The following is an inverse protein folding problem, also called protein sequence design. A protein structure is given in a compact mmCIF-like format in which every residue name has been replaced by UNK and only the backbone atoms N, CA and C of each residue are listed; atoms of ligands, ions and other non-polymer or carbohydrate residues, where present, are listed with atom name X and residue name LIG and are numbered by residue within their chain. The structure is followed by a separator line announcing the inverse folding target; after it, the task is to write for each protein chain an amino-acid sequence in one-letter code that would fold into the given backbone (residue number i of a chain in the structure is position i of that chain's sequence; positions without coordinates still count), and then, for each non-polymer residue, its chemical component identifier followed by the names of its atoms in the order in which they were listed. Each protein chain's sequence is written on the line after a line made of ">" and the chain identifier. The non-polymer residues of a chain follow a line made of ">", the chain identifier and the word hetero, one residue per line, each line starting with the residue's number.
data_IF_751219249299
#
_entry.id   IF_751219249299
#
_cell.length_a   1.000
_cell.length_b   1.000
_cell.length_c   1.000
_cell.angle_alpha   90.00
_cell.angle_beta   90.00
_cell.angle_gamma   90.00
#
_symmetry.space_group_name_H-M   'P 1'
#
loop_
_entity.id
_entity.type
_entity.pdbx_description
1 polymer ?
#
# COMPACT_ATOMS: atom_id res chain seq x y z
N UNK A 1 -15.33 -12.60 -1.12
CA UNK A 1 -14.26 -11.65 -1.91
C UNK A 1 -14.10 -10.75 -0.79
N UNK A 2 -14.87 -10.44 0.35
CA UNK A 2 -14.16 -10.09 1.40
C UNK A 2 -12.92 -10.30 1.54
N UNK A 3 -12.39 -11.85 1.82
CA UNK A 3 -10.88 -12.15 1.97
C UNK A 3 -10.21 -11.99 0.59
N UNK A 4 -10.08 -11.41 -0.11
CA UNK A 4 -9.56 -10.84 -1.20
C UNK A 4 -9.06 -9.22 -1.34
N UNK A 5 -9.87 -8.90 -0.44
CA UNK A 5 -10.10 -7.33 -0.03
C UNK A 5 -9.29 -7.10 1.46
N UNK A 6 -9.72 -8.25 2.15
CA UNK A 6 -8.39 -8.17 3.42
C UNK A 6 -7.39 -8.90 3.30
N UNK A 7 -6.93 -9.64 2.35
CA UNK A 7 -5.92 -10.30 1.64
C UNK A 7 -4.18 -9.09 0.90
N UNK A 8 -5.48 -8.27 0.48
CA UNK A 8 -5.34 -6.66 -0.49
C UNK A 8 -4.65 -5.75 0.85
N UNK A 9 -5.39 -5.81 1.53
CA UNK A 9 -5.04 -4.86 2.87
C UNK A 9 -3.91 -5.19 3.34
N UNK A 10 -3.44 -6.88 3.68
CA UNK A 10 -2.31 -7.49 4.45
C UNK A 10 -1.02 -6.69 3.67
N UNK A 11 -0.97 -6.69 2.56
CA UNK A 11 -0.11 -6.09 1.25
C UNK A 11 0.45 -5.00 1.07
N UNK A 12 -0.89 -3.90 1.42
CA UNK A 12 -0.66 -2.42 1.76
C UNK A 12 0.81 -2.06 2.27
N UNK A 13 1.01 -1.26 2.11
CA UNK A 13 2.19 -0.89 2.16
C UNK A 13 3.72 -1.05 1.87
N UNK A 14 3.80 -1.91 0.54
CA UNK A 14 5.08 -2.05 0.02
C UNK A 14 4.92 -0.71 -0.96
N UNK A 15 4.10 0.14 -1.13
CA UNK A 15 4.31 1.15 -1.78
C UNK A 15 5.13 2.03 -1.08
N UNK A 16 4.99 1.59 0.26
CA UNK A 16 6.03 3.18 1.17
C UNK A 16 7.63 2.88 0.88
N UNK A 17 8.08 1.80 0.27
CA UNK A 17 9.67 1.86 -0.14
C UNK A 17 9.59 2.72 -0.97
N UNK A 18 8.29 3.61 -2.33
CA UNK A 18 8.64 4.50 -3.00
C UNK A 18 8.65 5.52 -2.19
N UNK A 19 8.23 5.47 -1.46
CA UNK A 19 8.62 7.20 -0.88
C UNK A 19 9.58 7.00 -0.11
N UNK A 20 9.79 6.18 0.48
CA UNK A 20 11.52 6.22 1.03
C UNK A 20 12.63 5.78 0.40
N UNK A 21 12.20 6.05 -1.15
CA UNK A 21 13.41 6.01 -1.92
C UNK A 21 13.58 7.40 -2.21
N UNK A 22 12.58 8.40 -2.28
CA UNK A 22 12.98 9.70 -2.63
C UNK A 22 14.20 10.30 -1.22
N UNK A 23 13.91 9.53 -0.16
CA UNK A 23 14.99 10.62 0.65
C UNK A 23 16.27 9.44 0.98
N UNK A 24 16.26 8.37 -0.11
CA UNK A 24 17.48 7.20 -0.14
C UNK A 24 18.77 7.64 -0.79
N UNK A 25 20.11 8.11 0.15
CA UNK A 25 21.23 8.18 -0.93
C UNK A 25 21.34 7.98 -1.91
N UNK A 26 21.56 6.34 -2.49
CA UNK A 26 21.31 5.44 -3.50
C UNK A 26 19.90 4.97 -3.84
N UNK A 27 18.93 5.56 -4.51
CA UNK A 27 17.82 5.16 -4.88
C UNK A 27 17.64 3.85 -5.78
N UNK A 28 18.91 3.84 -6.93
CA UNK A 28 19.01 2.85 -7.60
C UNK A 28 19.59 1.82 -7.26
N UNK A 29 20.56 1.07 -6.23
CA UNK A 29 20.73 -0.25 -5.54
C UNK A 29 19.82 -0.62 -4.83
N UNK A 30 19.49 0.44 -3.79
CA UNK A 30 18.95 0.66 -2.65
C UNK A 30 17.30 -0.44 -2.98
N UNK A 31 16.61 0.38 -4.01
CA UNK A 31 15.22 0.19 -4.30
C UNK A 31 14.50 -1.40 -4.80
N UNK A 32 15.90 -1.62 -6.02
CA UNK A 32 15.43 -3.02 -6.60
C UNK A 32 15.24 -4.05 -5.37
N UNK A 33 16.41 -3.80 -4.75
CA UNK A 33 16.75 -4.86 -3.81
C UNK A 33 15.87 -5.07 -2.34
N UNK A 34 15.62 -3.91 -2.12
CA UNK A 34 14.11 -3.84 -1.38
C UNK A 34 13.02 -4.61 -2.01
N UNK A 35 12.49 -3.79 -3.14
CA UNK A 35 11.51 -4.40 -3.91
C UNK A 35 11.24 -6.28 -3.79
N UNK A 36 12.40 -6.51 -3.96
CA UNK A 36 12.13 -8.00 -4.16
C UNK A 36 12.13 -8.48 -2.60
N UNK A 37 13.17 -8.42 -1.65
CA UNK A 37 13.08 -8.63 -0.54
C UNK A 37 11.76 -8.55 -0.14
N UNK A 38 11.24 -7.63 0.31
CA UNK A 38 9.97 -6.87 0.80
C UNK A 38 8.64 -8.32 0.31
N UNK A 39 8.73 -8.10 -1.38
CA UNK A 39 7.80 -8.94 -1.57
C UNK A 39 7.90 -10.88 -0.95
N UNK A 40 9.49 -11.14 -1.72
CA UNK A 40 9.33 -12.22 -1.41
C UNK A 40 9.45 -12.80 0.32
N UNK A 41 10.12 -11.95 1.66
CA UNK A 41 9.56 -12.07 2.65
C UNK A 41 8.40 -11.68 2.82
N UNK A 42 7.60 -11.16 2.79
CA UNK A 42 6.19 -10.97 3.35
C UNK A 42 5.28 -12.37 2.51
N UNK A 43 5.66 -12.75 0.98
CA UNK A 43 4.96 -13.63 0.66
C UNK A 43 5.25 -15.08 1.08
N UNK A 44 6.43 -15.08 1.38
CA UNK A 44 6.99 -16.54 2.55
C UNK A 44 6.12 -16.86 3.44
N UNK A 45 6.50 -15.65 4.45
CA UNK A 45 6.10 -15.34 5.56
C UNK A 45 4.10 -15.71 5.91
N UNK A 46 3.96 -15.37 5.21
CA UNK A 46 2.12 -15.25 5.31
C UNK A 46 1.80 -16.40 4.48
N UNK A 47 2.54 -17.11 3.75
CA UNK A 47 2.20 -18.59 3.16
C UNK A 47 1.99 -19.35 4.12
N UNK A 48 3.23 -19.65 4.58
CA UNK A 48 4.03 -20.63 6.03
C UNK A 48 3.11 -20.20 6.74
N UNK A 49 3.08 -19.32 7.62
CA UNK A 49 2.64 -18.65 8.73
C UNK A 49 0.76 -19.37 8.22
N UNK A 50 0.08 -18.43 7.93
CA UNK A 50 -0.90 -19.24 7.21
C UNK A 50 -1.50 -20.79 7.18
N UNK A 51 -0.45 -21.47 6.41
CA UNK A 51 -0.38 -22.85 6.25
C UNK A 51 -0.46 -23.74 7.83
N UNK A 52 0.27 -23.25 8.27
CA UNK A 52 0.75 -23.49 9.57
C UNK A 52 -0.64 -23.49 10.51
N UNK A 53 -0.67 -22.15 11.09
CA UNK A 53 -2.71 -21.88 11.60
C UNK A 53 -3.32 -22.54 11.12
N UNK A 54 -3.35 -22.49 9.60
CA UNK A 54 -4.85 -23.54 8.92
C UNK A 54 -4.73 -25.06 9.09
N UNK A 55 -3.64 -25.80 9.56
CA UNK A 55 -3.65 -27.02 10.10
C UNK A 55 -3.65 -27.14 11.51
N UNK A 56 -3.37 -26.17 12.43
CA UNK A 56 -3.53 -26.07 13.69
C UNK A 56 -4.83 -25.89 14.24
N UNK A 57 -5.82 -24.72 13.64
CA UNK A 57 -6.91 -24.08 14.50
C UNK A 57 -7.95 -24.38 13.09
N UNK A 58 -9.06 -25.52 13.77
CA UNK A 58 -10.39 -25.58 12.66
C UNK A 58 -10.88 -24.46 12.36
N UNK A 59 -11.22 -24.37 11.07
CA UNK A 59 -11.98 -23.40 10.34
C UNK A 59 -12.99 -22.99 11.23
N UNK A 60 -14.09 -23.70 11.79
CA UNK A 60 -15.40 -23.97 12.39
C UNK A 60 -15.24 -23.24 14.26
N UNK A 61 -14.01 -22.99 14.53
CA UNK A 61 -13.70 -22.63 16.06
C UNK A 61 -14.22 -21.76 15.93
N UNK A 62 -15.73 -21.30 17.08
CA UNK A 62 -16.43 -20.26 17.52
C UNK A 62 -14.97 -19.54 17.76
N UNK A 63 -13.84 -19.63 18.20
CA UNK A 63 -13.35 -18.44 18.83
C UNK A 63 -12.78 -17.48 17.68
N UNK A 64 -12.59 -17.89 16.49
CA UNK A 64 -12.17 -17.37 15.35
C UNK A 64 -13.32 -16.58 14.71
N UNK A 65 -14.92 -16.46 15.41
CA UNK A 65 -16.11 -15.51 14.85
C UNK A 65 -16.37 -15.03 16.08
N UNK A 66 -16.52 -15.51 17.10
CA UNK A 66 -16.94 -14.66 19.07
C UNK A 66 -16.30 -13.98 19.43
N UNK A 67 -16.68 -12.81 19.41
CA UNK A 67 -16.33 -11.55 20.03
C UNK A 67 -15.17 -10.69 19.40
N UNK A 68 -15.64 -9.96 18.46
CA UNK A 68 -14.76 -8.50 17.94
C UNK A 68 -13.92 -8.83 17.50
N UNK A 69 -13.82 -8.87 16.06
CA UNK A 69 -12.33 -8.90 15.60
C UNK A 69 -11.46 -7.75 15.71
N UNK A 70 -11.60 -7.03 16.74
CA UNK A 70 -10.88 -6.20 17.45
C UNK A 70 -10.02 -6.78 18.67
N UNK A 71 -10.11 -7.96 18.78
CA UNK A 71 -9.62 -8.58 20.27
C UNK A 71 -8.58 -9.69 19.70
N UNK A 72 -6.89 -9.40 20.57
CA UNK A 72 -6.12 -9.88 20.18
C UNK A 72 -5.67 -11.05 20.32
N UNK A 73 -7.01 -11.51 21.28
CA UNK A 73 -7.34 -12.88 22.08
C UNK A 73 -8.52 -13.60 20.96
N UNK A 74 -8.77 -13.18 19.79
CA UNK A 74 -8.93 -13.85 18.79
C UNK A 74 -8.26 -14.11 17.67
N UNK A 75 -6.80 -14.17 17.60
CA UNK A 75 -6.15 -14.04 17.04
C UNK A 75 -5.45 -15.80 16.82
N UNK A 76 -5.86 -16.49 15.76
CA UNK A 76 -5.58 -17.36 15.26
C UNK A 76 -4.13 -18.17 15.88
N UNK A 77 -3.17 -17.62 15.24
CA UNK A 77 -2.04 -17.49 16.19
C UNK A 77 -1.94 -17.81 17.94
N UNK A 78 -2.74 -17.13 18.62
CA UNK A 78 -2.87 -17.32 19.91
C UNK A 78 -4.05 -18.23 20.18
N UNK A 79 -4.76 -18.50 19.37
CA UNK A 79 -5.73 -19.77 19.46
C UNK A 79 -5.06 -21.13 18.98
N UNK A 80 -3.95 -21.24 18.61
CA UNK A 80 -3.25 -22.15 18.20
C UNK A 80 -2.51 -22.56 19.44
N UNK A 81 -1.80 -21.86 20.45
CA UNK A 81 -1.15 -21.67 20.93
C UNK A 81 -2.06 -21.99 22.47
N UNK A 82 -3.29 -21.44 22.71
CA UNK A 82 -3.73 -22.39 23.74
C UNK A 82 -4.05 -23.64 23.34
N UNK A 83 -4.55 -23.97 22.38
CA UNK A 83 -5.10 -25.14 21.92
C UNK A 83 -4.01 -25.88 22.59
N UNK A 84 -2.50 -25.84 22.02
CA UNK A 84 -1.40 -26.84 22.41
C UNK A 84 -1.41 -26.72 23.88
N UNK A 85 -2.04 -25.89 24.99
CA UNK A 85 -1.55 -25.87 26.32
C UNK A 85 -0.31 -25.46 26.97
N UNK A 86 -0.04 -24.70 26.13
CA UNK A 86 1.35 -24.10 26.23
C UNK A 86 0.81 -22.38 27.42
N UNK A 87 1.60 -22.69 29.24
CA UNK A 87 1.04 -21.71 29.37
C UNK A 87 2.23 -20.49 29.11
N UNK A 88 1.91 -18.97 29.31
CA UNK A 88 2.45 -18.18 29.47
C UNK A 88 3.22 -17.48 28.02
N UNK A 89 2.92 -18.17 26.64
CA UNK A 89 3.21 -18.06 25.14
C UNK A 89 2.22 -17.19 24.76
N UNK A 90 0.91 -17.16 25.26
CA UNK A 90 -0.20 -16.32 24.81
C UNK A 90 -0.22 -14.62 25.37
N UNK A 91 0.34 -14.55 26.51
CA UNK A 91 0.52 -13.19 27.10
C UNK A 91 1.88 -12.87 25.74
N UNK A 92 2.89 -13.16 25.55
CA UNK A 92 4.00 -13.10 24.75
C UNK A 92 3.90 -12.49 23.44
N UNK A 93 2.89 -13.74 22.99
CA UNK A 93 2.08 -12.89 21.43
C UNK A 93 1.37 -11.80 21.74
N UNK A 94 0.41 -12.09 22.74
CA UNK A 94 -0.11 -10.43 22.77
C UNK A 94 1.03 -8.82 22.63
N UNK A 95 1.80 -9.37 23.21
CA UNK A 95 2.87 -8.06 23.34
C UNK A 95 3.55 -7.93 22.48
N UNK A 96 3.67 -8.96 21.43
CA UNK A 96 4.80 -9.11 19.73
C UNK A 96 3.49 -8.01 19.06
N UNK A 97 2.45 -8.45 18.84
CA UNK A 97 1.71 -8.25 18.17
C UNK A 97 0.78 -6.86 18.26
N UNK A 98 1.38 -6.35 19.77
CA UNK A 98 1.12 -5.11 20.04
C UNK A 98 2.46 -4.27 19.73
N UNK A 99 3.43 -4.76 19.58
CA UNK A 99 4.92 -3.80 19.29
C UNK A 99 4.29 -3.65 17.45
N UNK A 100 4.09 -4.94 16.67
CA UNK A 100 3.68 -4.85 15.62
C UNK A 100 2.79 -3.60 15.32
N UNK A 101 1.63 -3.79 15.81
CA UNK A 101 0.48 -2.66 15.52
C UNK A 101 1.31 -1.49 16.05
N UNK A 102 1.96 -1.37 16.91
CA UNK A 102 2.15 0.27 16.93
C UNK A 102 3.60 0.51 15.95
N UNK A 103 4.48 -0.61 15.71
CA UNK A 103 5.26 0.19 14.64
C UNK A 103 4.35 -0.02 12.71
N UNK A 104 3.12 -0.51 12.62
CA UNK A 104 2.21 -0.37 11.24
C UNK A 104 1.80 0.99 11.69
N UNK A 105 1.08 1.66 12.83
CA UNK A 105 0.47 2.69 13.33
C UNK A 105 1.97 3.83 12.71
N UNK A 106 2.89 3.91 13.46
CA UNK A 106 4.26 4.82 13.25
C UNK A 106 4.52 5.00 11.48
N UNK A 107 4.40 3.94 10.66
CA UNK A 107 4.97 3.89 9.50
C UNK A 107 3.50 4.56 8.75
N UNK A 108 1.92 3.86 9.18
CA UNK A 108 1.04 5.24 8.30
C UNK A 108 1.31 6.63 8.35
N UNK A 109 1.92 7.24 9.88
CA UNK A 109 1.97 8.59 10.15
C UNK A 109 3.20 8.96 8.88
N UNK A 110 4.19 7.88 8.88
CA UNK A 110 4.90 8.95 8.11
C UNK A 110 4.64 8.79 6.87
N UNK A 111 3.90 7.66 6.23
CA UNK A 111 3.37 7.96 4.39
C UNK A 111 1.94 8.69 4.46
N UNK A 112 1.20 9.31 5.52
CA UNK A 112 0.45 10.18 5.08
C UNK A 112 0.95 11.96 4.91
N UNK A 113 1.82 11.90 5.92
CA UNK A 113 2.08 12.82 6.59
C UNK A 113 2.95 13.41 5.11
N UNK A 114 3.75 12.68 4.67
CA UNK A 114 4.64 13.03 3.39
C UNK A 114 3.69 13.02 2.42
N UNK A 115 2.70 12.45 2.33
CA UNK A 115 2.01 12.12 0.62
C UNK A 115 1.15 13.60 0.80
N UNK A 116 0.61 13.95 2.06
CA UNK A 116 -0.04 15.31 2.35
C UNK A 116 1.16 16.46 2.00
N UNK A 117 2.20 16.50 2.42
CA UNK A 117 3.25 17.08 2.02
C UNK A 117 3.76 17.48 0.42
N UNK A 118 3.62 16.30 -0.11
CA UNK A 118 3.75 16.15 -1.23
C UNK A 118 3.02 16.89 -2.39
N UNK A 119 1.74 16.59 -1.89
CA UNK A 119 0.50 17.17 -2.48
C UNK A 119 0.67 19.01 -2.48
N UNK A 120 0.75 19.04 -1.40
CA UNK A 120 0.90 20.83 -0.77
C UNK A 120 2.12 21.54 -1.92
N UNK A 121 3.02 20.91 -1.73
CA UNK A 121 4.47 21.42 -2.76
C UNK A 121 4.09 21.51 -3.99
N UNK A 122 3.13 20.48 -4.43
CA UNK A 122 2.83 20.49 -6.40
C UNK A 122 1.69 21.01 -6.25
N UNK A 123 1.39 22.00 -5.09
CA UNK A 123 -0.04 23.37 -5.29
C UNK A 123 -1.51 22.69 -5.36
N UNK A 124 -1.31 21.16 -5.46
CA UNK A 124 -2.85 20.48 -5.25
C UNK A 124 -3.28 20.51 -3.98
N UNK A 125 -3.30 20.78 -2.39
CA UNK A 125 -3.17 21.01 -1.58
C UNK A 125 -2.99 22.32 -1.00
N UNK A 126 -3.66 22.36 0.17
CA UNK A 126 -3.61 23.71 0.97
C UNK A 126 -2.12 24.20 1.19
N UNK A 127 -1.54 25.23 0.96
CA UNK A 127 0.18 25.32 1.26
C UNK A 127 0.37 25.13 2.90
N UNK A 128 -0.50 25.67 3.89
CA UNK A 128 -0.35 25.17 5.32
C UNK A 128 0.02 23.27 5.30
N UNK A 129 -0.23 22.39 4.63
CA UNK A 129 0.10 21.21 5.06
C UNK A 129 2.13 20.96 4.00
N UNK A 130 1.95 21.70 3.24
CA UNK A 130 3.15 22.03 2.85
C UNK A 130 4.27 22.24 4.02
N UNK A 131 3.78 22.67 5.16
CA UNK A 131 5.21 23.74 6.15
C UNK A 131 5.63 21.94 6.68
N UNK A 132 7.47 22.37 6.38
CA UNK A 132 8.21 21.41 6.93
C UNK A 132 9.24 22.30 7.96
N UNK A 133 9.21 21.01 9.22
CA UNK A 133 10.15 22.00 10.45
C UNK A 133 11.75 21.43 9.97
N UNK A 134 12.38 22.28 10.96
CA UNK A 134 13.39 22.47 10.55
C UNK A 134 14.33 20.86 10.61
N UNK A 135 13.65 20.10 10.97
CA UNK A 135 14.39 18.71 11.56
C UNK A 135 13.72 17.71 9.76
N UNK A 136 13.22 18.35 8.76
CA UNK A 136 12.37 17.50 7.93
C UNK A 136 11.14 17.03 7.94
N UNK A 137 10.27 17.47 8.85
CA UNK A 137 9.08 16.78 9.42
C UNK A 137 8.32 17.54 8.99
N UNK A 138 7.34 17.00 8.44
CA UNK A 138 5.79 17.78 8.07
C UNK A 138 5.35 17.63 8.83
N UNK A 139 5.12 18.68 9.64
CA UNK A 139 3.89 19.02 11.22
C UNK A 139 2.95 19.04 11.46
N UNK A 140 2.32 20.01 10.30
CA UNK A 140 1.19 19.65 9.99
C UNK A 140 0.58 19.10 9.08
N UNK A 141 0.84 18.11 8.36
CA UNK A 141 0.86 16.82 8.45
C UNK A 141 0.09 15.46 8.88
N UNK A 142 1.29 15.59 9.93
CA UNK A 142 1.38 14.96 11.44
C UNK A 142 -0.10 15.52 12.21
N UNK A 143 -0.23 16.86 12.43
CA UNK A 143 -1.79 16.77 13.26
C UNK A 143 -2.60 16.74 12.36
N UNK A 144 -3.03 16.56 11.14
CA UNK A 144 -3.86 16.38 10.95
C UNK A 144 -4.16 14.78 10.90
N UNK A 145 -3.54 13.89 10.48
CA UNK A 145 -3.18 12.17 10.84
C UNK A 145 -3.95 12.26 12.15
N UNK A 146 -3.01 12.50 13.08
CA UNK A 146 -3.20 12.93 14.62
C UNK A 146 -4.89 12.89 15.22
N UNK A 147 -5.24 13.79 14.17
CA UNK A 147 -6.60 14.63 14.67
C UNK A 147 -7.96 13.24 13.73
N UNK A 148 -7.31 12.73 12.46
CA UNK A 148 -8.06 11.96 12.39
C UNK A 148 -7.80 10.38 13.25
N UNK A 149 -6.77 10.26 13.65
CA UNK A 149 -6.07 9.23 15.04
C UNK A 149 -7.32 9.37 16.26
N UNK A 150 -7.76 10.38 16.30
CA UNK A 150 -8.80 10.57 17.51
C UNK A 150 -10.04 9.58 17.10
N UNK A 151 -10.65 9.45 15.73
CA UNK A 151 -11.40 8.31 15.62
C UNK A 151 -11.11 7.03 16.23
N UNK A 152 -9.87 6.57 17.00
CA UNK A 152 -9.70 5.38 18.16
C UNK A 152 -10.67 5.52 19.19
N UNK A 153 -11.18 6.17 19.57
CA UNK A 153 -11.74 7.06 20.81
C UNK A 153 -12.90 5.95 20.12
N UNK A 154 -13.63 5.67 19.02
CA UNK A 154 -14.65 4.57 18.96
C UNK A 154 -14.51 3.66 19.60
N UNK A 155 -13.40 2.89 19.43
CA UNK A 155 -13.38 1.90 20.22
C UNK A 155 -14.00 1.58 21.69
N UNK A 156 -13.53 2.77 22.34
CA UNK A 156 -14.87 2.85 23.45
C UNK A 156 -16.99 3.05 23.62
N UNK A 157 -17.09 2.80 21.84
CA UNK A 157 -18.61 2.62 22.08
C UNK A 157 -19.01 1.26 21.74
N UNK A 158 -20.03 0.61 22.32
CA UNK A 158 -20.94 -0.12 22.07
C UNK A 158 -21.07 -1.40 20.80
N UNK A 159 -20.33 -0.21 19.51
CA UNK A 159 -20.52 -0.80 17.97
C UNK A 159 -19.24 -0.58 17.72
N UNK A 160 -18.34 -0.98 17.88
CA UNK A 160 -16.56 -0.98 18.04
C UNK A 160 -16.07 -2.02 16.82
N UNK A 161 -17.20 -3.75 16.91
CA UNK A 161 -16.91 -4.64 15.90
C UNK A 161 -17.45 -3.76 14.44
N UNK A 162 -18.64 -3.15 14.74
CA UNK A 162 -19.27 -2.50 12.96
C UNK A 162 -18.51 -1.63 12.80
N UNK A 163 -17.82 -0.64 13.64
CA UNK A 163 -17.14 0.33 13.39
C UNK A 163 -15.34 -0.15 12.81
N UNK A 164 -15.09 -0.54 13.34
CA UNK A 164 -13.42 -1.54 13.02
C UNK A 164 -14.12 -2.00 11.53
N UNK A 165 -15.07 -3.12 11.32
CA UNK A 165 -15.21 -3.57 10.09
C UNK A 165 -15.64 -2.73 9.03
N UNK A 166 -16.16 -1.10 9.11
CA UNK A 166 -15.92 -0.15 8.18
C UNK A 166 -14.34 0.58 7.89
N UNK A 167 -13.86 0.79 9.21
CA UNK A 167 -12.94 1.02 8.94
C UNK A 167 -11.77 0.56 7.98
N UNK A 168 -11.54 -1.06 7.88
CA UNK A 168 -11.06 -2.54 7.53
C UNK A 168 -11.45 -2.70 5.95
N UNK A 169 -12.91 -2.30 5.61
CA UNK A 169 -13.38 -2.25 4.26
C UNK A 169 -12.55 -1.24 3.78
N UNK A 170 -12.68 0.25 4.31
CA UNK A 170 -12.34 1.48 3.94
C UNK A 170 -10.87 1.74 3.53
N UNK A 171 -10.07 0.90 4.36
CA UNK A 171 -8.48 0.97 4.19
C UNK A 171 -8.21 0.21 3.09
N UNK A 172 -8.87 -1.19 3.62
CA UNK A 172 -8.47 -2.17 2.23
C UNK A 172 -8.69 -2.00 0.56
N UNK A 173 -9.93 -0.93 0.63
CA UNK A 173 -10.51 -0.54 -0.52
C UNK A 173 -9.62 0.80 -1.29
N UNK A 174 -9.35 1.14 -0.73
CA UNK A 174 -8.53 2.57 -0.56
C UNK A 174 -7.03 2.21 -0.91
N UNK A 175 -6.64 0.91 -0.48
CA UNK A 175 -5.33 0.44 -0.90
C UNK A 175 -5.14 -0.29 -2.74
N UNK A 176 -6.53 -0.50 -3.18
CA UNK A 176 -7.08 -1.18 -4.65
C UNK A 176 -6.87 0.48 -5.58
N UNK A 177 -7.49 1.57 -4.72
CA UNK A 177 -7.28 2.72 -5.61
C UNK A 177 -5.74 3.20 -5.52
N UNK A 178 -5.29 3.01 -4.79
CA UNK A 178 -3.85 3.76 -4.46
C UNK A 178 -3.20 2.90 -6.17
N UNK A 179 -3.00 1.42 -6.01
CA UNK A 179 -2.44 0.57 -6.68
C UNK A 179 -2.92 0.63 -7.87
N UNK A 180 -4.29 0.83 -8.25
CA UNK A 180 -4.69 1.20 -9.48
C UNK A 180 -4.28 2.29 -10.00
N UNK A 181 -3.91 3.57 -9.30
CA UNK A 181 -3.67 4.77 -9.78
C UNK A 181 -2.16 4.60 -9.96
N UNK A 182 -1.02 4.25 -9.08
CA UNK A 182 0.03 3.94 -9.49
C UNK A 182 0.34 2.73 -10.60
N UNK A 183 -0.40 1.84 -11.24
CA UNK A 183 -0.41 1.53 -12.38
C UNK A 183 -0.66 2.31 -13.65
N UNK A 184 -1.76 3.08 -13.32
CA UNK A 184 -2.36 3.88 -14.66
C UNK A 184 -1.28 4.81 -14.48
N UNK A 185 -0.44 5.62 -13.45
CA UNK A 185 0.80 6.73 -13.86
C UNK A 185 1.91 6.05 -14.33
N UNK A 186 1.75 4.96 -14.18
CA UNK A 186 3.29 4.22 -14.77
C UNK A 186 3.11 3.61 -16.02
N UNK A 187 1.97 3.44 -16.59
CA UNK A 187 1.29 3.27 -18.23
C UNK A 187 1.44 4.87 -18.76
N UNK A 188 1.00 5.80 -18.27
CA UNK A 188 0.80 7.29 -18.72
C UNK A 188 2.22 7.60 -19.24
N UNK A 189 2.82 7.16 -18.03
CA UNK A 189 4.54 7.90 -17.48
C UNK A 189 4.91 7.39 -19.30
N UNK A 190 5.06 6.01 -19.42
CA UNK A 190 5.60 5.45 -20.28
C UNK A 190 5.32 5.71 -21.63
N UNK A 191 4.36 6.03 -21.81
CA UNK A 191 3.65 6.64 -22.97
C UNK A 191 3.90 8.61 -22.98
N UNK A 192 4.04 8.72 -21.84
CA UNK A 192 4.78 10.27 -22.21
C UNK A 192 6.13 10.49 -22.65
N UNK A 193 7.08 9.18 -21.86
CA UNK A 193 8.46 9.12 -22.60
C UNK A 193 8.52 8.72 -24.34
N UNK A 194 7.62 7.57 -24.46
CA UNK A 194 7.53 7.34 -25.64
C UNK A 194 7.20 8.66 -26.75
N UNK A 195 6.21 9.20 -26.38
CA UNK A 195 5.85 10.41 -27.55
C UNK A 195 6.54 11.63 -27.44
N UNK A 196 7.94 11.70 -26.21
CA UNK A 196 8.62 12.84 -26.35
C UNK A 196 10.03 12.19 -27.14
N UNK A 197 9.89 10.91 -27.52
CA UNK A 197 11.32 10.53 -28.27
C UNK A 197 12.14 10.07 -27.37
N UNK A 198 12.03 10.03 -25.83
CA UNK A 198 12.77 9.22 -24.78
C UNK A 198 12.77 8.09 -24.34
N UNK A 199 14.16 7.17 -24.17
CA UNK A 199 14.54 5.97 -23.57
C UNK A 199 13.89 5.30 -22.61
N UNK A 200 13.85 4.32 -22.13
CA UNK A 200 13.68 4.06 -20.59
C UNK A 200 15.20 3.99 -19.98
N UNK A 201 16.02 3.96 -20.73
CA UNK A 201 17.83 3.74 -20.57
C UNK A 201 18.02 5.07 -19.60
N UNK A 202 16.97 6.20 -19.69
CA UNK A 202 17.15 7.45 -18.70
C UNK A 202 16.93 7.37 -17.18
N UNK A 203 16.12 5.98 -16.85
CA UNK A 203 15.20 5.47 -15.69
C UNK A 203 16.50 5.12 -14.53
N UNK A 204 16.82 5.53 -13.66
CA UNK A 204 17.02 5.04 -13.04
C UNK A 204 16.99 2.94 -12.53
N UNK A 205 15.16 2.95 -12.18
CA UNK A 205 15.00 2.21 -12.34
C UNK A 205 13.53 1.53 -13.01
N UNK A 206 13.57 0.46 -13.69
CA UNK A 206 12.61 -0.03 -14.41
C UNK A 206 12.05 -1.58 -13.83
N UNK A 207 10.87 -0.98 -13.86
CA UNK A 207 10.15 -2.39 -13.31
C UNK A 207 10.20 -3.70 -14.36
N UNK A 208 10.64 -4.59 -13.40
CA UNK A 208 10.66 -6.15 -14.48
C UNK A 208 9.86 -6.51 -15.22
N UNK A 209 8.88 -6.20 -14.97
CA UNK A 209 7.42 -6.85 -15.21
C UNK A 209 6.85 -5.32 -16.48
N UNK A 210 7.54 -4.42 -16.51
CA UNK A 210 7.37 -3.17 -17.58
C UNK A 210 5.86 -2.51 -17.37
N UNK A 211 5.26 -1.98 -18.90
CA UNK A 211 4.07 -1.40 -18.89
C UNK A 211 2.80 -2.83 -19.41
N UNK A 212 3.17 -4.02 -19.77
CA UNK A 212 2.27 -5.46 -19.32
C UNK A 212 1.89 -5.76 -17.99
N UNK A 213 2.85 -5.22 -17.11
CA UNK A 213 2.45 -5.57 -15.68
C UNK A 213 1.65 -4.68 -15.07
N UNK A 214 1.71 -3.61 -15.40
CA UNK A 214 1.36 -2.43 -15.00
C UNK A 214 -0.61 -2.69 -15.94
N UNK A 215 -0.51 -3.04 -17.06
CA UNK A 215 -2.06 -3.12 -17.56
C UNK A 215 -2.39 -4.39 -16.87
N UNK A 216 -1.69 -5.86 -16.64
CA UNK A 216 -2.44 -6.47 -15.64
C UNK A 216 -2.94 -5.98 -14.47
N UNK A 217 -2.32 -5.52 -13.74
CA UNK A 217 -2.47 -4.63 -12.38
C UNK A 217 -3.45 -4.07 -12.58
N UNK A 218 -3.34 -2.96 -13.78
CA UNK A 218 -4.77 -2.34 -13.53
C UNK A 218 -6.03 -2.95 -14.10
N UNK A 219 -5.92 -4.04 -14.63
CA UNK A 219 -7.11 -5.07 -15.13
C UNK A 219 -7.75 -5.77 -13.53
N UNK A 220 -6.83 -6.09 -13.08
CA UNK A 220 -6.83 -6.77 -11.70
C UNK A 220 -7.63 -5.77 -10.88
N UNK A 221 -6.77 -4.68 -10.63
CA UNK A 221 -7.64 -3.73 -9.53
C UNK A 221 -9.16 -2.80 -10.05
N UNK A 222 -9.33 -3.13 -11.43
CA UNK A 222 -10.83 -2.93 -11.75
C UNK A 222 -11.82 -3.81 -11.81
N UNK A 223 -11.00 -5.23 -12.18
CA UNK A 223 -11.91 -6.47 -11.86
C UNK A 223 -11.96 -6.57 -10.60
N UNK A 224 -11.44 -6.51 -9.45
CA UNK A 224 -11.95 -6.33 -8.29
C UNK A 224 -12.42 -5.30 -7.63
N UNK A 225 -12.29 -3.73 -8.11
CA UNK A 225 -13.26 -2.79 -7.81
C UNK A 225 -15.27 -3.00 -8.27
N UNK A 226 -15.03 -3.84 -9.26
CA UNK A 226 -16.43 -4.01 -9.58
C UNK A 226 -17.12 -5.24 -9.11
N UNK A 227 -16.54 -6.19 -8.84
CA UNK A 227 -16.67 -7.49 -8.09
C UNK A 227 -17.46 -7.20 -6.15
N UNK A 228 -16.52 -5.74 -6.14
CA UNK A 228 -16.41 -5.63 -4.63
C UNK A 228 -18.09 -4.70 -4.73
N UNK A 229 -18.34 -4.02 -6.01
CA UNK A 229 -19.58 -3.28 -6.22
C UNK A 229 -20.47 -4.05 -6.24
N UNK A 230 -20.47 -5.18 -7.11
CA UNK A 230 -21.77 -6.03 -7.43
C UNK A 230 -22.17 -7.10 -5.94
N UNK A 231 -21.12 -7.07 -4.85
CA UNK A 231 -21.08 -7.62 -3.74
C UNK A 231 -21.47 -7.07 -2.55
N UNK A 232 -21.83 -5.49 -2.90
CA UNK A 232 -21.76 -5.08 -1.94
C UNK A 232 -23.35 -4.06 -2.61
N UNK A 233 -23.55 -4.53 -3.61
CA UNK A 233 -25.20 -4.15 -3.88
C UNK A 233 -26.25 -5.34 -4.01
N UNK A 234 -25.72 -6.35 -4.04
CA UNK A 234 -26.00 -7.49 -3.84
C UNK A 234 -25.34 -8.91 -3.27
N UNK A 235 -25.82 -8.27 -2.18
CA UNK A 235 -25.22 -9.56 -0.90
C UNK A 235 -25.71 -10.85 -1.28
N UNK A 236 -24.60 -12.06 -1.14
CA UNK A 236 -25.05 -13.47 -1.08
C UNK A 236 -25.96 -14.05 -0.52
N UNK A 237 -26.48 -13.57 0.70
CA UNK A 237 -27.44 -14.04 2.04
C UNK A 237 -27.96 -12.94 2.76
N UNK A 238 -28.07 -12.14 2.25
CA UNK A 238 -29.31 -10.85 2.87
C UNK A 238 -29.42 -10.23 2.02
N UNK A 239 -30.85 -9.59 2.53
CA UNK A 239 -31.24 -8.62 1.42
C UNK A 239 -30.41 -7.11 1.19
N UNK A 240 -31.00 -6.55 -0.27
CA UNK A 240 -29.90 -5.48 -0.27
C UNK A 240 -30.09 -4.61 1.09
N UNK A 241 -29.17 -3.61 1.41
CA UNK A 241 -29.54 -3.06 2.16
C UNK A 241 -28.46 -1.68 2.16
N UNK A 242 -28.60 -0.63 1.85
CA UNK A 242 -27.82 0.90 2.27
C UNK A 242 -26.94 0.67 3.04
N UNK A 243 -27.17 0.39 4.36
CA UNK A 243 -25.82 0.07 5.42
C UNK A 243 -25.13 -1.35 4.70
N UNK A 244 -25.85 -2.15 4.45
CA UNK A 244 -24.43 -3.30 3.61
C UNK A 244 -23.55 -2.60 2.98
N UNK A 245 -24.03 -1.55 1.60
CA UNK A 245 -23.37 -1.21 0.97
C UNK A 245 -22.43 -0.20 1.55
N UNK A 246 -23.00 0.54 2.05
CA UNK A 246 -21.66 1.78 2.32
C UNK A 246 -21.03 0.99 3.41
N UNK A 247 -21.30 -0.08 4.29
CA UNK A 247 -20.01 -0.66 5.00
C UNK A 247 -19.13 -1.01 4.45
N UNK A 248 -19.88 -1.60 2.98
CA UNK A 248 -18.56 -2.69 2.13
C UNK A 248 -17.73 -1.77 1.27
N UNK A 249 -18.37 -0.79 0.84
CA UNK A 249 -18.37 0.21 0.20
C UNK A 249 -18.14 1.39 -0.25
N UNK A 250 -17.80 1.69 0.81
CA UNK A 250 -17.24 3.33 1.58
C UNK A 250 -16.38 3.94 1.03
N UNK A 251 -15.46 3.50 0.32
CA UNK A 251 -14.15 4.34 0.23
C UNK A 251 -14.31 4.65 -1.63
N UNK A 252 -15.29 4.33 -1.99
CA UNK A 252 -15.48 4.99 -3.50
C UNK A 252 -16.41 6.23 -2.95
N UNK A 253 -17.15 6.63 -2.46
CA UNK A 253 -17.81 7.56 -2.08
C UNK A 253 -17.22 8.53 -1.42
N UNK A 254 -15.90 8.24 -0.74
CA UNK A 254 -15.06 8.54 -0.06
C UNK A 254 -14.02 9.57 -0.94
N UNK A 255 -13.25 8.43 -2.17
CA UNK A 255 -12.75 8.97 -2.98
C UNK A 255 -13.29 9.93 -4.20
N UNK A 256 -13.75 9.49 -4.51
CA UNK A 256 -15.26 10.89 -5.14
C UNK A 256 -15.03 12.28 -4.26
N UNK A 257 -15.38 12.09 -3.75
CA UNK A 257 -15.71 13.31 -2.48
C UNK A 257 -14.60 13.82 -2.65
N UNK A 258 -13.74 13.24 -2.29
CA UNK A 258 -11.89 14.29 -2.22
C UNK A 258 -11.25 14.55 -3.53
N UNK A 259 -11.75 13.50 -4.48
CA UNK A 259 -11.61 14.25 -5.88
C UNK A 259 -12.46 15.34 -6.60
N UNK A 260 -13.63 15.08 -6.70
CA UNK A 260 -14.76 16.19 -6.56
C UNK A 260 -13.93 17.44 -5.65
N UNK A 261 -14.05 17.69 -4.63
CA UNK A 261 -13.47 18.91 -3.83
C UNK A 261 -11.98 18.93 -4.27
N UNK A 262 -11.06 18.86 -4.66
CA UNK A 262 -9.83 18.76 -5.01
C UNK A 262 -10.17 19.42 -6.19
N UNK A 263 -11.06 19.10 -7.07
CA UNK A 263 -11.27 19.42 -8.54
C UNK A 263 -12.00 20.87 -8.50
N UNK A 264 -13.04 21.25 -7.44
CA UNK A 264 -13.58 22.26 -7.55
C UNK A 264 -12.49 23.26 -6.21
N UNK A 265 -11.78 23.22 -5.85
CA UNK A 265 -10.85 23.87 -5.39
C UNK A 265 -9.84 24.63 -6.24
N UNK A 266 -8.97 23.17 -7.13
CA UNK A 266 -7.97 24.08 -8.29
C UNK A 266 -8.53 24.23 -9.28
N UNK A 267 -9.94 24.84 -9.57
CA UNK A 267 -10.91 24.90 -10.48
C UNK A 267 -10.16 24.46 -12.07
N UNK A 268 -9.70 23.63 -11.44
CA UNK A 268 -8.75 22.96 -13.03
C UNK A 268 -9.83 22.07 -13.67
N UNK A 269 -10.22 22.13 -14.72
CA UNK A 269 -11.30 20.89 -15.11
C UNK A 269 -10.99 19.67 -16.07
N UNK A 270 -9.49 19.79 -16.60
CA UNK A 270 -8.77 19.15 -17.34
C UNK A 270 -8.61 17.95 -16.66
N UNK A 271 -9.65 16.61 -16.98
CA UNK A 271 -9.43 15.17 -16.63
C UNK A 271 -8.35 14.88 -17.59
N UNK A 272 -7.58 14.74 -18.54
CA UNK A 272 -6.74 14.49 -19.50
C UNK A 272 -5.73 15.29 -20.11
N UNK A 273 -4.62 15.24 -19.60
CA UNK A 273 -3.31 15.84 -20.27
C UNK A 273 -3.25 14.81 -21.02
N UNK A 274 -2.63 15.44 -22.64
CA UNK A 274 -2.00 14.61 -23.83
C UNK A 274 -0.47 14.07 -23.20
N UNK A 275 -0.49 13.03 -24.08
CA UNK A 275 0.94 12.42 -23.18
C UNK A 275 1.93 13.01 -23.79
N UNK A 276 2.71 13.55 -24.90
CA UNK A 276 3.06 14.75 -25.41
C UNK A 276 3.08 16.30 -24.38
N UNK A 277 2.71 16.37 -23.90
CA UNK A 277 2.12 17.86 -22.50
C UNK A 277 2.49 17.15 -21.58
N UNK A 278 2.63 16.05 -20.81
CA UNK A 278 2.89 15.74 -19.95
C UNK A 278 4.54 16.25 -19.41
N UNK A 279 4.19 17.18 -18.12
CA UNK A 279 5.80 17.48 -17.91
C UNK A 279 6.69 16.13 -17.24
N UNK A 280 7.84 15.89 -17.31
CA UNK A 280 8.63 14.52 -16.83
C UNK A 280 9.95 15.43 -16.54
N UNK A 281 9.86 16.74 -16.53
CA UNK A 281 11.46 16.99 -16.25
C UNK A 281 11.82 17.82 -14.84
N UNK A 282 10.14 18.57 -14.85
CA UNK A 282 10.47 19.20 -12.83
C UNK A 282 10.22 18.87 -12.09
N UNK A 283 11.64 18.89 -11.38
CA UNK A 283 11.71 18.52 -10.09
C UNK A 283 12.62 16.82 -9.97
N UNK A 284 12.63 16.34 -11.42
CA UNK A 284 13.95 15.12 -11.54
C UNK A 284 15.36 15.88 -10.88
N UNK A 285 15.21 14.65 -10.21
CA UNK A 285 16.90 14.78 -9.42
C UNK A 285 18.10 14.38 -10.77
N UNK A 286 18.90 15.38 -10.60
CA UNK A 286 20.05 15.22 -11.90
C UNK A 286 21.17 13.95 -11.67
N UNK A 287 20.89 13.38 -12.38
CA UNK A 287 21.58 12.05 -12.27
C UNK A 287 22.74 11.87 -13.62
N UNK A 288 24.19 12.09 -13.03
CA UNK A 288 24.69 11.78 -14.46
C UNK A 288 24.90 10.60 -15.03
N UNK A 289 23.93 10.85 -16.44
CA UNK A 289 22.91 9.59 -16.73
C UNK A 289 24.35 8.49 -17.62
N UNK A 290 25.46 9.38 -17.62
CA UNK A 290 27.14 8.37 -18.43
C UNK A 290 27.53 7.79 -17.48
N UNK A 291 27.60 8.09 -16.14
CA UNK A 291 28.10 7.68 -14.68
C UNK A 291 27.19 6.87 -14.50
N UNK A 292 25.71 6.77 -14.38
CA UNK A 292 24.68 5.66 -14.32
C UNK A 292 24.92 4.70 -15.47
N UNK A 293 25.07 4.62 -16.79
CA UNK A 293 25.05 3.87 -17.57
C UNK A 293 26.27 2.86 -17.29
N UNK A 294 27.31 3.41 -17.01
CA UNK A 294 29.01 2.70 -16.75
C UNK A 294 28.57 2.00 -15.45
N UNK A 295 28.07 2.71 -14.35
CA UNK A 295 28.07 1.55 -13.55
C UNK A 295 26.82 0.50 -13.64
N UNK A 296 25.64 0.61 -14.40
CA UNK A 296 25.52 -0.58 -14.96
C UNK A 296 25.52 -2.11 -15.53
N UNK A 297 26.45 -1.09 -17.01
CA UNK A 297 27.07 -1.88 -17.88
C UNK A 297 28.15 -2.84 -16.80
N UNK A 298 28.90 -2.95 -16.07
CA UNK A 298 30.14 -3.06 -14.46
C UNK A 298 29.23 -3.81 -13.66
N UNK A 299 28.23 -3.68 -13.36
CA UNK A 299 27.29 -4.58 -12.50
C UNK A 299 26.60 -5.61 -13.67
N UNK A 300 26.35 -5.49 -14.64
CA UNK A 300 26.10 -6.64 -15.55
C UNK A 300 26.84 -7.39 -15.51
N UNK A 301 27.74 -6.55 -15.56
CA UNK A 301 29.82 -7.70 -16.38
C UNK A 301 30.06 -8.90 -15.27
N UNK A 302 29.60 -7.76 -13.95
CA UNK A 302 29.80 -8.46 -12.61
C UNK A 302 28.85 -9.65 -12.65
N UNK A 303 27.57 -9.28 -12.61
CA UNK A 303 26.85 -9.95 -12.20
C UNK A 303 27.27 -11.47 -13.14
N UNK A 304 27.50 -11.18 -14.22
CA UNK A 304 27.78 -12.17 -15.31
C UNK A 304 29.20 -12.89 -15.13
N UNK A 305 29.95 -12.40 -13.87
CA UNK A 305 30.98 -13.29 -13.31
C UNK A 305 31.00 -14.03 -12.34
N UNK A 306 29.83 -14.19 -11.87
CA UNK A 306 29.60 -14.60 -10.56
C UNK A 306 28.78 -16.12 -10.61
N UNK A 307 29.35 -17.03 -9.88
CA UNK A 307 28.38 -18.32 -9.87
C UNK A 307 26.97 -18.71 -10.19
N UNK A 308 26.67 -19.29 -10.51
CA UNK A 308 25.16 -19.78 -11.07
C UNK A 308 23.84 -19.41 -10.22
N UNK A 309 24.59 -20.04 -8.67
CA UNK A 309 23.74 -20.06 -7.48
C UNK A 309 23.27 -19.06 -6.88
N UNK A 310 24.71 -17.86 -6.87
CA UNK A 310 24.80 -15.98 -6.81
C UNK A 310 23.85 -15.37 -7.20
N UNK A 311 24.39 -15.90 -8.81
CA UNK A 311 23.07 -15.39 -9.72
C UNK A 311 21.65 -15.56 -9.34
N UNK A 312 21.25 -16.60 -9.18
CA UNK A 312 19.91 -16.93 -8.86
C UNK A 312 19.53 -16.08 -7.29
N UNK A 313 20.36 -15.89 -6.08
CA UNK A 313 20.34 -15.29 -5.17
C UNK A 313 20.37 -13.92 -5.31
N UNK A 314 21.15 -13.32 -6.08
CA UNK A 314 20.64 -11.77 -6.96
C UNK A 314 19.57 -11.61 -7.97
N UNK A 315 18.99 -12.87 -8.73
CA UNK A 315 17.98 -12.31 -9.25
C UNK A 315 16.89 -12.75 -8.36
N UNK A 316 16.43 -13.32 -7.47
CA UNK A 316 15.37 -13.05 -6.19
C UNK A 316 15.56 -12.13 -4.76
N UNK A 317 17.09 -11.86 -4.59
CA UNK A 317 17.14 -11.40 -3.24
C UNK A 317 17.85 -9.90 -3.87
#
# INVERSE_FOLDING_TARGET
>A
MTVFVNAAFAFAGTELCGLAAAETQNPRKSLPKACKQVFWRITLFYVICLTLVGLLVPYNDKRLIANSSVDASASPFVISIVNAGIKGLPSVMNVVIMIAVLSVGNSSVFGSSRTLAALAASNQAPKILGYIDKQGRPLVGIIVQLIVGLLCFLAASPKEGDIFNWMLALSGLSSIFTWGSINFCLIRFRRALYAQGRDTSELAFTSQVGVIGASWGMILNITVLCLQFWVAVWPLHSKPSATAFFSSYLSVPVVLAFYIGHKLWTRNWRFYIRAKDIDIDTGRRELDLELVKQEVAEEKAYYASLPIYRRIYHAWC
#
